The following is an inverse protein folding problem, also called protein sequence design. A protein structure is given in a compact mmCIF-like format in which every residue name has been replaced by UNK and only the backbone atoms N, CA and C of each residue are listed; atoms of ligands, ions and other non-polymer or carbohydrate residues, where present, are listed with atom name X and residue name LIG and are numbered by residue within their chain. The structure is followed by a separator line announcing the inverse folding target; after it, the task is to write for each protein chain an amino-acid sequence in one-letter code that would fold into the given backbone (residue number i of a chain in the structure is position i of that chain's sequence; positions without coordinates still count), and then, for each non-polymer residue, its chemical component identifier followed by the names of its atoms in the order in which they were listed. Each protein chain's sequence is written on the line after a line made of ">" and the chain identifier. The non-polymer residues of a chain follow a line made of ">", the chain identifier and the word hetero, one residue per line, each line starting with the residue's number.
data_IF_726460167963
#
_entry.id   IF_726460167963
#
_cell.length_a   1.000
_cell.length_b   1.000
_cell.length_c   1.000
_cell.angle_alpha   90.00
_cell.angle_beta   90.00
_cell.angle_gamma   90.00
#
_symmetry.space_group_name_H-M   'P 1'
#
loop_
_entity.id
_entity.type
_entity.pdbx_description
1 polymer ?
#
# COMPACT_ATOMS: atom_id res chain seq x y z
N UNK A 1 0.91 -3.90 -2.62
CA UNK A 1 1.15 -3.19 -4.08
C UNK A 1 1.52 -4.12 -4.96
N UNK A 2 1.04 -3.72 -6.28
CA UNK A 2 1.34 -4.57 -7.57
C UNK A 2 3.32 -4.47 -8.13
N UNK A 3 3.06 -5.06 -9.11
CA UNK A 3 4.33 -5.18 -9.62
C UNK A 3 4.04 -3.94 -11.09
N UNK A 4 3.10 -3.49 -11.07
CA UNK A 4 2.70 -2.38 -12.02
C UNK A 4 3.32 -1.31 -11.30
N UNK A 5 3.07 -1.09 -10.10
CA UNK A 5 3.51 -0.08 -9.79
C UNK A 5 4.97 0.45 -9.00
N UNK A 6 6.08 -0.60 -10.05
CA UNK A 6 7.33 -0.55 -10.22
C UNK A 6 7.82 0.42 -10.98
N UNK A 7 6.88 0.16 -12.33
CA UNK A 7 7.05 0.80 -13.38
C UNK A 7 6.22 2.86 -13.43
N UNK A 8 5.80 3.04 -12.27
CA UNK A 8 5.30 4.19 -11.75
C UNK A 8 6.47 4.74 -11.07
N UNK A 9 7.79 4.52 -10.50
CA UNK A 9 8.80 5.06 -9.93
C UNK A 9 9.92 5.07 -10.92
N UNK A 10 10.11 6.56 -11.46
CA UNK A 10 10.89 6.87 -12.73
C UNK A 10 12.53 6.38 -11.98
N UNK A 11 12.66 7.05 -10.49
CA UNK A 11 13.79 7.23 -9.98
C UNK A 11 14.03 5.56 -10.16
N UNK A 12 13.66 4.55 -10.30
CA UNK A 12 13.99 3.32 -10.38
C UNK A 12 14.77 3.05 -11.81
N UNK A 13 14.18 3.41 -12.95
CA UNK A 13 14.20 3.67 -14.26
C UNK A 13 13.88 2.02 -14.58
N UNK A 14 12.92 1.11 -13.59
CA UNK A 14 12.86 -0.08 -14.46
C UNK A 14 11.93 -0.45 -15.86
N UNK A 15 12.79 -1.18 -16.39
CA UNK A 15 12.26 -1.09 -17.80
C UNK A 15 11.53 -2.57 -17.97
N UNK A 16 10.06 -3.03 -18.40
CA UNK A 16 9.68 -4.83 -18.47
C UNK A 16 10.37 -5.02 -19.63
N UNK A 17 11.05 -6.43 -19.40
CA UNK A 17 11.25 -7.04 -20.99
C UNK A 17 10.54 -8.38 -21.24
N UNK A 18 10.13 -8.95 -20.27
CA UNK A 18 8.61 -10.12 -20.30
C UNK A 18 7.82 -9.98 -19.43
N UNK A 19 6.94 -11.18 -19.42
CA UNK A 19 5.73 -11.14 -18.49
C UNK A 19 5.20 -9.86 -19.01
N UNK A 20 4.53 -9.11 -19.02
CA UNK A 20 4.01 -7.90 -19.14
C UNK A 20 2.36 -7.92 -19.12
N UNK A 21 1.94 -9.14 -19.47
CA UNK A 21 0.33 -9.86 -18.92
C UNK A 21 0.35 -10.17 -17.65
N UNK A 22 1.16 -10.23 -16.60
CA UNK A 22 1.52 -10.81 -15.70
C UNK A 22 1.70 -9.68 -14.29
N UNK A 23 2.09 -8.61 -15.29
CA UNK A 23 2.40 -7.77 -13.87
C UNK A 23 1.24 -6.83 -13.17
N UNK A 24 0.27 -7.47 -13.31
CA UNK A 24 -0.89 -7.48 -11.73
C UNK A 24 -0.40 -8.36 -10.69
N UNK A 25 0.40 -9.02 -10.65
CA UNK A 25 0.50 -9.83 -9.31
C UNK A 25 1.06 -9.11 -8.00
N UNK A 26 0.62 -9.50 -6.87
CA UNK A 26 0.90 -8.68 -5.82
C UNK A 26 2.50 -8.97 -5.23
N UNK A 27 3.00 -7.93 -4.74
CA UNK A 27 4.28 -7.77 -4.27
C UNK A 27 4.60 -6.96 -2.60
N UNK A 28 5.10 -8.32 -2.10
CA UNK A 28 5.55 -8.26 -0.72
C UNK A 28 6.91 -8.17 -0.09
N UNK A 29 7.95 -8.55 -0.86
CA UNK A 29 9.42 -8.10 -0.49
C UNK A 29 10.02 -8.36 -1.35
N UNK A 30 11.02 -8.25 -1.23
CA UNK A 30 12.54 -7.72 -2.39
C UNK A 30 13.49 -8.66 -1.72
N UNK A 31 13.86 -9.79 -2.56
CA UNK A 31 15.40 -10.55 -2.43
C UNK A 31 16.50 -10.61 -3.16
N UNK A 32 17.16 -10.42 -2.49
CA UNK A 32 18.96 -10.03 -3.70
C UNK A 32 19.50 -11.25 -3.79
N UNK A 33 19.56 -12.08 -4.78
CA UNK A 33 20.82 -13.86 -4.43
C UNK A 33 20.91 -13.56 -6.22
N UNK A 34 22.25 -14.39 -5.79
CA UNK A 34 23.29 -14.72 -7.13
C UNK A 34 23.32 -16.50 -7.11
N UNK A 35 22.08 -17.25 -6.16
CA UNK A 35 22.25 -18.75 -6.21
C UNK A 35 21.44 -19.24 -7.16
N UNK A 36 21.93 -20.12 -7.70
CA UNK A 36 21.28 -21.20 -9.45
C UNK A 36 19.60 -20.96 -8.71
N UNK A 37 19.71 -22.25 -7.48
CA UNK A 37 18.99 -22.46 -6.75
C UNK A 37 18.55 -21.68 -5.39
N UNK A 38 17.42 -20.64 -5.65
CA UNK A 38 17.24 -20.12 -4.38
C UNK A 38 15.92 -20.11 -3.68
N UNK A 39 15.20 -21.20 -4.16
CA UNK A 39 13.97 -21.91 -3.93
C UNK A 39 13.67 -21.75 -2.57
N UNK A 40 14.94 -22.82 -1.76
CA UNK A 40 14.37 -22.69 -0.09
C UNK A 40 14.51 -21.82 0.53
N UNK A 41 14.62 -20.69 -0.10
CA UNK A 41 14.90 -19.43 0.73
C UNK A 41 13.49 -18.44 0.53
N UNK A 42 12.58 -18.79 -0.66
CA UNK A 42 11.68 -17.86 -1.21
C UNK A 42 10.00 -18.77 -0.52
N UNK A 43 9.79 -17.54 -0.47
CA UNK A 43 8.59 -17.73 0.19
C UNK A 43 6.92 -17.43 -0.69
N UNK A 44 7.37 -16.68 -1.57
CA UNK A 44 6.38 -16.31 -2.90
C UNK A 44 6.01 -14.61 -2.40
N UNK A 45 5.48 -14.24 -3.66
CA UNK A 45 5.14 -13.06 -3.86
C UNK A 45 6.34 -12.01 -3.79
N UNK A 46 7.97 -12.41 -3.79
CA UNK A 46 9.11 -11.68 -3.75
C UNK A 46 9.19 -11.05 -5.05
N UNK A 47 10.25 -9.92 -5.35
CA UNK A 47 10.41 -9.55 -6.99
C UNK A 47 11.99 -10.36 -6.22
N UNK A 48 12.60 -10.79 -7.10
CA UNK A 48 13.98 -11.07 -7.09
C UNK A 48 14.44 -10.28 -7.63
N UNK A 49 15.99 -9.97 -7.04
CA UNK A 49 17.19 -8.99 -7.64
C UNK A 49 18.74 -10.28 -8.07
N UNK A 50 18.95 -9.69 -9.12
CA UNK A 50 20.08 -10.89 -9.70
C UNK A 50 20.81 -9.73 -10.67
N UNK A 51 22.40 -10.33 -10.28
CA UNK A 51 23.21 -9.65 -11.15
C UNK A 51 24.30 -10.73 -12.20
N UNK A 52 23.09 -11.77 -11.82
CA UNK A 52 23.45 -13.21 -13.28
C UNK A 52 24.64 -14.13 -12.78
N UNK A 53 24.97 -13.67 -11.76
CA UNK A 53 26.45 -14.28 -11.70
C UNK A 53 26.65 -15.93 -11.07
N UNK A 54 25.35 -16.45 -11.42
CA UNK A 54 25.50 -18.06 -11.45
C UNK A 54 25.36 -18.34 -12.82
N UNK A 55 25.13 -17.35 -13.75
CA UNK A 55 25.00 -17.98 -15.22
C UNK A 55 26.17 -18.41 -15.78
N UNK A 56 26.29 -19.37 -16.08
CA UNK A 56 27.72 -19.91 -16.39
C UNK A 56 27.41 -20.55 -17.73
N UNK A 57 26.06 -21.25 -17.99
CA UNK A 57 25.53 -21.47 -19.04
C UNK A 57 24.28 -21.20 -19.65
N UNK A 58 23.84 -21.27 -21.00
CA UNK A 58 22.43 -20.98 -21.03
C UNK A 58 21.10 -21.67 -20.54
N UNK A 59 21.71 -22.81 -19.90
CA UNK A 59 20.70 -24.15 -19.16
C UNK A 59 20.61 -23.58 -17.92
N UNK A 60 21.58 -22.85 -17.20
CA UNK A 60 21.57 -22.51 -16.00
C UNK A 60 20.40 -21.34 -15.46
N UNK A 61 19.39 -20.35 -16.87
CA UNK A 61 18.92 -19.48 -16.92
C UNK A 61 17.18 -20.81 -16.91
N UNK A 62 17.42 -21.46 -17.70
CA UNK A 62 15.82 -22.13 -17.08
C UNK A 62 15.60 -23.06 -15.72
N UNK A 63 17.28 -23.58 -15.03
CA UNK A 63 17.16 -24.01 -14.01
C UNK A 63 16.82 -23.06 -12.94
N UNK A 64 17.24 -21.83 -12.99
CA UNK A 64 17.24 -20.41 -11.89
C UNK A 64 15.42 -20.57 -12.10
N UNK A 65 15.40 -19.91 -13.35
CA UNK A 65 13.58 -19.14 -13.89
C UNK A 65 12.84 -20.58 -12.98
N UNK A 66 12.70 -21.95 -13.34
CA UNK A 66 11.97 -22.85 -12.90
C UNK A 66 12.03 -22.72 -11.16
N UNK A 67 12.84 -22.73 -10.44
CA UNK A 67 13.00 -22.47 -8.96
C UNK A 67 11.84 -21.24 -8.88
N UNK A 68 12.32 -20.16 -9.70
CA UNK A 68 11.54 -18.76 -8.97
C UNK A 68 10.24 -19.23 -9.03
N UNK A 69 9.47 -19.99 -10.41
CA UNK A 69 8.67 -19.90 -11.01
C UNK A 69 7.35 -21.69 -9.75
N UNK A 70 8.40 -22.37 -9.31
CA UNK A 70 8.01 -22.74 -8.37
C UNK A 70 7.32 -22.60 -6.93
N UNK A 71 8.93 -21.13 -6.36
CA UNK A 71 8.12 -20.96 -5.44
C UNK A 71 7.35 -19.44 -5.05
N UNK A 72 6.49 -19.30 -6.52
CA UNK A 72 5.43 -18.36 -6.81
C UNK A 72 6.23 -16.89 -6.49
N UNK A 73 6.71 -16.59 -7.05
CA UNK A 73 7.87 -15.17 -6.71
C UNK A 73 7.04 -14.45 -7.79
N UNK A 74 7.03 -13.07 -7.40
CA UNK A 74 6.21 -12.20 -7.95
C UNK A 74 7.01 -11.63 -9.46
N UNK A 75 8.18 -11.36 -9.70
CA UNK A 75 9.18 -11.50 -10.63
C UNK A 75 10.17 -11.38 -10.31
N UNK A 76 11.21 -10.98 -11.56
CA UNK A 76 12.59 -11.06 -11.31
C UNK A 76 12.95 -9.78 -12.41
N UNK A 77 14.03 -8.67 -11.15
CA UNK A 77 14.99 -7.50 -12.19
C UNK A 77 16.56 -7.80 -12.11
N UNK A 78 16.83 -8.37 -13.24
CA UNK A 78 18.14 -8.53 -13.17
C UNK A 78 18.60 -7.30 -13.95
N UNK A 79 20.14 -7.08 -13.83
CA UNK A 79 21.15 -5.91 -14.01
C UNK A 79 22.00 -7.15 -14.32
N UNK A 80 22.79 -6.40 -16.23
CA UNK A 80 23.91 -7.33 -16.49
C UNK A 80 24.72 -6.58 -16.55
N UNK A 81 26.27 -6.70 -16.17
CA UNK A 81 27.16 -5.87 -16.09
C UNK A 81 28.39 -5.20 -17.38
N UNK A 82 27.98 -5.90 -18.05
CA UNK A 82 28.88 -5.83 -19.27
C UNK A 82 28.17 -5.48 -21.10
N UNK A 83 26.78 -5.90 -21.19
CA UNK A 83 26.25 -5.13 -22.56
C UNK A 83 24.91 -4.43 -22.80
N UNK A 84 24.23 -4.17 -21.26
CA UNK A 84 23.18 -3.49 -21.34
C UNK A 84 22.05 -3.92 -21.60
N UNK A 85 21.97 -5.17 -22.57
CA UNK A 85 20.91 -6.07 -23.06
C UNK A 85 20.63 -7.50 -21.91
N UNK A 86 19.60 -7.93 -21.19
CA UNK A 86 19.71 -9.25 -20.86
C UNK A 86 20.41 -10.80 -21.65
N UNK A 87 20.64 -11.40 -21.58
CA UNK A 87 20.53 -12.43 -21.85
C UNK A 87 18.90 -13.33 -22.80
N UNK A 88 19.32 -13.49 -23.80
CA UNK A 88 18.06 -14.03 -24.70
C UNK A 88 17.50 -15.08 -23.82
N UNK A 89 18.56 -16.52 -23.32
CA UNK A 89 18.00 -17.39 -22.44
C UNK A 89 17.05 -17.27 -21.26
N UNK A 90 17.36 -16.17 -20.34
CA UNK A 90 17.15 -15.32 -19.61
C UNK A 90 15.45 -15.25 -19.85
N UNK A 91 15.22 -14.44 -20.79
CA UNK A 91 14.20 -13.76 -21.45
C UNK A 91 13.16 -15.07 -21.79
N UNK A 92 13.54 -15.88 -22.54
CA UNK A 92 12.92 -16.92 -22.80
C UNK A 92 12.80 -18.18 -21.93
N UNK A 93 13.47 -17.99 -20.93
CA UNK A 93 13.01 -18.79 -19.72
C UNK A 93 11.80 -18.09 -18.84
N UNK A 94 11.80 -16.80 -18.68
CA UNK A 94 11.13 -16.05 -17.89
C UNK A 94 9.36 -16.48 -19.02
N UNK A 95 9.57 -15.86 -20.06
CA UNK A 95 8.23 -16.07 -20.81
C UNK A 95 7.63 -17.67 -20.65
N UNK A 96 8.62 -18.75 -20.55
CA UNK A 96 8.05 -20.28 -20.65
C UNK A 96 7.46 -20.09 -18.87
N UNK A 97 8.20 -19.89 -17.93
CA UNK A 97 7.33 -19.89 -17.13
C UNK A 97 6.60 -18.84 -16.47
N UNK A 98 6.32 -17.85 -17.43
CA UNK A 98 5.36 -16.43 -16.86
C UNK A 98 5.77 -16.04 -15.72
N UNK A 99 7.43 -15.98 -15.67
CA UNK A 99 8.06 -14.45 -14.85
C UNK A 99 7.96 -13.55 -15.09
N UNK A 100 7.45 -12.40 -14.78
CA UNK A 100 7.60 -10.81 -14.89
C UNK A 100 9.47 -10.76 -14.98
N UNK A 101 9.86 -10.07 -15.80
CA UNK A 101 11.30 -9.62 -16.08
C UNK A 101 11.55 -8.43 -16.41
N UNK A 102 12.38 -7.47 -15.62
CA UNK A 102 12.62 -5.98 -15.30
C UNK A 102 13.96 -6.03 -15.65
N UNK A 103 14.75 -5.13 -16.29
CA UNK A 103 15.81 -4.56 -17.01
C UNK A 103 15.96 -3.71 -15.50
N UNK A 104 17.16 -4.33 -14.90
CA UNK A 104 17.45 -3.10 -13.72
C UNK A 104 18.56 -2.00 -13.72
N UNK A 105 18.83 -0.75 -14.39
CA UNK A 105 20.04 -0.11 -14.64
C UNK A 105 21.03 -0.27 -13.71
N UNK A 106 22.04 -0.40 -14.68
CA UNK A 106 23.70 -0.82 -13.78
C UNK A 106 23.68 0.36 -13.09
N UNK A 107 23.71 1.48 -13.16
CA UNK A 107 23.98 3.24 -12.50
C UNK A 107 22.84 2.60 -10.91
N UNK A 108 22.20 1.91 -11.12
CA UNK A 108 21.00 1.68 -9.57
C UNK A 108 21.24 0.58 -8.47
N UNK A 109 22.43 0.65 -7.34
CA UNK A 109 22.14 -0.24 -6.73
C UNK A 109 20.80 -1.16 -6.42
N UNK A 110 21.23 -2.62 -5.74
CA UNK A 110 20.04 -3.19 -5.95
C UNK A 110 19.74 -3.00 -4.02
N UNK A 111 20.52 -2.79 -3.27
CA UNK A 111 20.15 -1.72 -2.10
C UNK A 111 19.19 -0.77 -2.17
N UNK A 112 19.11 0.12 -3.26
CA UNK A 112 18.23 0.91 -3.59
C UNK A 112 17.07 0.84 -3.87
N UNK A 113 17.32 -0.45 -5.03
CA UNK A 113 15.99 -0.73 -5.72
C UNK A 113 15.13 -1.66 -4.07
N UNK A 114 15.69 -1.70 -3.11
CA UNK A 114 15.11 -2.59 -2.42
C UNK A 114 14.91 -1.37 -1.06
N UNK A 115 15.41 -0.60 -0.55
CA UNK A 115 14.95 0.87 0.09
C UNK A 115 13.69 0.68 -0.31
N UNK A 116 13.69 1.83 -1.85
CA UNK A 116 12.60 2.46 -2.48
C UNK A 116 11.11 1.06 -2.23
N UNK A 117 11.54 -0.14 -2.57
CA UNK A 117 10.14 -0.82 -2.81
C UNK A 117 10.01 -1.43 -0.98
N UNK A 118 10.90 -1.36 -0.09
CA UNK A 118 10.68 -1.28 1.18
C UNK A 118 9.70 -0.63 1.74
N UNK A 119 10.07 0.94 1.42
CA UNK A 119 9.64 1.73 1.95
C UNK A 119 8.18 1.90 1.44
N UNK A 120 8.36 2.17 0.36
CA UNK A 120 6.57 1.90 -0.45
C UNK A 120 5.87 1.14 0.14
N UNK A 121 6.13 -0.34 0.47
CA UNK A 121 6.14 -1.41 1.22
C UNK A 121 5.10 -1.08 2.70
N UNK A 122 6.37 -0.58 3.35
CA UNK A 122 6.55 -0.24 4.22
C UNK A 122 5.25 1.33 5.19
N UNK A 123 5.46 1.91 4.08
CA UNK A 123 4.39 3.43 4.18
C UNK A 123 3.02 2.82 3.97
N UNK A 124 2.70 1.73 3.06
CA UNK A 124 1.51 1.01 2.58
C UNK A 124 1.39 0.49 4.17
N UNK A 125 1.85 -0.08 5.09
CA UNK A 125 1.68 -0.76 6.46
C UNK A 125 1.92 0.24 7.38
N UNK A 126 2.37 1.40 7.28
CA UNK A 126 2.52 2.24 8.15
C UNK A 126 1.37 3.22 8.16
N UNK A 127 1.01 3.23 7.09
CA UNK A 127 -0.66 4.08 6.73
C UNK A 127 -1.63 3.19 7.04
N UNK A 128 -1.83 1.76 7.12
CA UNK A 128 -2.56 1.10 7.62
C UNK A 128 -2.53 1.00 9.46
N UNK A 129 -1.71 1.17 9.97
CA UNK A 129 -1.22 1.10 11.12
C UNK A 129 -1.39 2.51 12.24
N UNK A 130 -1.07 3.37 11.31
CA UNK A 130 -1.27 4.98 11.30
C UNK A 130 -2.66 4.88 11.45
N UNK A 131 -3.71 4.77 10.80
CA UNK A 131 -4.88 4.48 10.36
C UNK A 131 -5.76 3.90 11.48
N UNK A 132 -5.23 2.68 11.76
CA UNK A 132 -5.53 2.19 13.39
C UNK A 132 -5.20 2.23 14.39
N UNK A 133 -4.11 2.87 14.58
CA UNK A 133 -3.45 4.15 15.75
C UNK A 133 -4.32 5.44 15.78
N UNK A 134 -4.64 5.68 14.87
CA UNK A 134 -4.61 7.56 14.55
C UNK A 134 -6.19 7.37 15.30
N UNK A 135 -7.59 6.07 14.53
CA UNK A 135 -8.44 5.56 15.04
C UNK A 135 -8.30 5.43 16.76
N UNK A 136 -7.42 4.37 16.73
CA UNK A 136 -7.28 4.16 18.71
C UNK A 136 -7.01 5.51 18.99
N UNK A 137 -6.44 5.77 18.77
CA UNK A 137 -5.55 7.71 19.69
C UNK A 137 -6.75 8.40 20.07
N UNK A 138 -7.75 8.33 18.92
CA UNK A 138 -8.69 9.18 18.75
C UNK A 138 -9.62 8.74 19.84
N UNK A 139 -9.67 7.24 20.37
CA UNK A 139 -10.29 6.38 21.51
C UNK A 139 -9.37 6.43 22.77
N UNK A 140 -8.23 6.53 22.87
CA UNK A 140 -7.43 6.24 23.76
C UNK A 140 -6.74 7.37 24.72
N UNK A 141 -6.49 8.72 23.18
CA UNK A 141 -5.98 9.81 23.98
C UNK A 141 -6.38 11.01 24.52
N UNK A 142 -7.74 10.85 25.65
CA UNK A 142 -8.57 11.87 26.00
C UNK A 142 -8.62 13.37 25.99
N UNK A 143 -8.36 12.97 24.47
CA UNK A 143 -8.23 14.64 23.59
C UNK A 143 -9.94 15.09 23.61
N UNK A 144 -10.87 14.03 23.32
CA UNK A 144 -12.29 14.22 23.20
C UNK A 144 -12.71 14.22 21.62
N UNK A 145 -14.04 14.15 21.36
CA UNK A 145 -14.26 13.60 19.79
C UNK A 145 -13.81 14.73 18.83
N UNK A 146 -13.18 15.78 19.35
CA UNK A 146 -12.72 17.29 18.30
C UNK A 146 -11.90 16.49 17.23
N UNK A 147 -10.91 15.93 17.29
CA UNK A 147 -10.51 15.65 16.27
C UNK A 147 -10.96 14.85 15.52
N UNK A 148 -11.97 13.61 15.87
CA UNK A 148 -12.91 12.96 15.09
C UNK A 148 -13.78 13.89 13.66
N UNK A 149 -14.38 15.07 14.64
CA UNK A 149 -15.58 16.15 13.68
C UNK A 149 -14.47 16.95 12.66
N UNK A 150 -13.02 17.16 13.38
CA UNK A 150 -12.20 17.77 12.50
C UNK A 150 -11.87 17.37 11.02
N UNK A 151 -11.79 15.84 11.34
CA UNK A 151 -11.70 15.12 9.88
C UNK A 151 -12.81 14.61 9.09
N UNK A 152 -13.90 14.92 9.92
CA UNK A 152 -15.33 14.86 8.74
C UNK A 152 -15.36 15.45 7.92
N UNK A 153 -15.06 17.06 9.10
CA UNK A 153 -15.26 18.37 8.07
C UNK A 153 -14.04 18.74 7.21
N UNK A 154 -12.69 17.94 7.17
CA UNK A 154 -12.00 18.51 6.11
C UNK A 154 -12.21 17.07 5.35
N UNK A 155 -12.23 16.22 5.49
CA UNK A 155 -12.61 14.54 4.18
C UNK A 155 -14.25 15.05 3.49
N UNK A 156 -14.90 15.39 4.15
CA UNK A 156 -16.26 14.90 3.52
C UNK A 156 -17.04 16.39 3.43
N UNK A 157 -16.55 17.72 3.89
CA UNK A 157 -16.66 19.21 3.96
C UNK A 157 -18.27 19.26 4.88
N UNK A 158 -18.25 18.07 5.82
CA UNK A 158 -19.74 18.30 6.63
C UNK A 158 -19.30 18.87 8.06
N UNK A 159 -19.82 19.40 7.95
CA UNK A 159 -19.58 20.34 9.56
C UNK A 159 -20.62 19.81 10.88
N UNK A 160 -19.79 18.94 11.68
CA UNK A 160 -20.46 18.40 12.72
C UNK A 160 -20.18 18.01 14.18
N UNK A 161 -20.99 18.21 15.14
CA UNK A 161 -21.12 18.94 16.52
C UNK A 161 -21.41 17.85 17.71
N UNK A 162 -21.19 17.24 18.60
CA UNK A 162 -21.49 16.13 19.41
C UNK A 162 -22.18 17.60 20.52
N UNK A 163 -24.00 17.62 21.22
CA UNK A 163 -24.53 18.22 22.29
C UNK A 163 -24.55 17.70 23.25
N UNK A 164 -24.88 18.07 24.65
CA UNK A 164 -25.28 17.44 25.70
C UNK A 164 -27.01 18.00 25.62
N UNK A 165 -27.79 17.00 26.19
CA UNK A 165 -29.33 17.03 26.16
C UNK A 165 -29.70 18.92 26.56
N UNK A 166 -28.70 19.55 27.26
CA UNK A 166 -29.38 21.06 27.04
C UNK A 166 -28.13 22.09 26.61
N UNK A 167 -28.06 21.71 25.44
CA UNK A 167 -27.45 21.92 23.97
C UNK A 167 -26.17 22.88 24.45
N UNK A 168 -25.45 21.70 25.49
CA UNK A 168 -24.12 22.90 25.40
C UNK A 168 -23.46 21.76 24.71
N UNK A 169 -22.34 22.40 23.80
CA UNK A 169 -21.42 21.71 23.14
C UNK A 169 -20.23 21.03 23.74
N UNK A 170 -19.87 19.90 23.61
CA UNK A 170 -19.60 18.89 24.16
C UNK A 170 -18.03 18.64 23.02
N UNK A 171 -18.56 19.06 21.78
CA UNK A 171 -17.16 18.45 20.80
C UNK A 171 -17.29 19.47 19.34
N UNK A 172 -16.82 20.18 18.37
CA UNK A 172 -17.07 20.81 17.46
C UNK A 172 -16.11 22.14 17.70
N UNK A 173 -15.84 22.83 16.57
CA UNK A 173 -15.25 23.72 16.89
C UNK A 173 -15.87 25.09 17.50
N UNK A 174 -17.15 25.20 16.38
CA UNK A 174 -18.12 26.46 17.20
C UNK A 174 -19.37 25.87 17.79
N UNK A 175 -20.07 25.98 18.43
CA UNK A 175 -21.55 25.68 18.63
C UNK A 175 -22.49 26.06 17.27
N UNK A 176 -23.29 25.31 16.81
CA UNK A 176 -24.01 25.64 15.54
C UNK A 176 -25.56 26.62 16.18
N UNK A 177 -25.58 27.33 15.12
CA UNK A 177 -26.24 28.05 15.43
C UNK A 177 -28.18 27.71 15.90
N UNK A 178 -28.61 28.47 17.19
CA UNK A 178 -29.43 27.38 17.96
C UNK A 178 -29.55 26.31 18.20
N UNK A 179 -28.30 25.74 19.07
CA UNK A 179 -27.43 24.73 19.42
C UNK A 179 -29.17 24.30 20.76
N UNK A 180 -29.40 24.83 21.23
CA UNK A 180 -30.57 24.52 22.43
C UNK A 180 -32.10 24.43 21.91
N UNK A 181 -32.29 24.88 20.64
CA UNK A 181 -33.46 24.61 20.05
C UNK A 181 -32.96 22.99 19.34
N UNK A 182 -31.90 22.42 19.13
CA UNK A 182 -32.04 21.25 18.39
C UNK A 182 -31.78 19.94 19.66
N UNK A 183 -31.18 20.82 20.76
CA UNK A 183 -31.35 19.74 21.78
C UNK A 183 -32.93 19.53 22.50
N UNK A 184 -33.51 20.83 22.12
CA UNK A 184 -34.71 20.44 22.70
C UNK A 184 -35.67 19.29 21.53
N UNK A 185 -35.12 19.88 20.03
CA UNK A 185 -35.64 19.08 19.00
C UNK A 185 -35.63 17.73 19.64
N UNK A 186 -34.52 17.09 19.55
CA UNK A 186 -34.03 15.66 20.22
C UNK A 186 -34.73 15.34 21.00
N UNK A 187 -34.84 15.94 22.80
CA UNK A 187 -35.71 15.44 23.59
C UNK A 187 -37.10 15.35 23.43
N UNK A 188 -37.73 16.31 22.49
CA UNK A 188 -39.30 15.85 21.97
C UNK A 188 -39.44 15.32 20.79
N UNK A 189 -38.59 14.45 19.97
CA UNK A 189 -38.74 13.89 19.03
C UNK A 189 -39.19 12.75 19.08
N UNK A 190 -40.10 12.10 18.35
CA UNK A 190 -41.05 10.37 18.21
C UNK A 190 -39.91 9.76 18.02
N UNK A 191 -38.97 9.61 17.43
CA UNK A 191 -38.08 9.07 16.10
C UNK A 191 -37.11 9.71 16.18
N UNK A 192 -35.71 9.50 15.88
CA UNK A 192 -34.31 9.60 15.50
C UNK A 192 -34.09 8.84 14.50
N UNK A 193 -33.42 9.47 13.28
CA UNK A 193 -32.96 10.48 13.15
C UNK A 193 -33.76 11.51 12.94
N UNK A 194 -33.59 12.50 13.57
CA UNK A 194 -34.23 13.49 12.98
C UNK A 194 -33.62 15.14 11.84
N UNK A 195 -34.71 15.59 10.93
CA UNK A 195 -34.47 16.61 10.32
C UNK A 195 -34.82 17.96 10.91
N UNK A 196 -34.13 18.83 11.12
CA UNK A 196 -34.71 20.11 11.47
C UNK A 196 -33.50 21.46 11.59
N UNK A 197 -34.04 22.81 10.57
CA UNK A 197 -33.67 23.77 10.46
C UNK A 197 -32.73 23.44 9.48
N UNK A 198 -32.04 22.42 8.40
CA UNK A 198 -31.09 21.90 7.71
C UNK A 198 -29.88 21.16 8.68
N UNK A 199 -30.12 20.71 9.74
CA UNK A 199 -29.21 20.12 10.32
C UNK A 199 -30.13 18.28 10.11
N UNK A 200 -29.01 17.48 10.35
CA UNK A 200 -29.96 15.62 10.70
C UNK A 200 -29.14 15.48 12.19
N UNK A 201 -30.03 15.21 13.25
CA UNK A 201 -29.67 15.13 14.55
C UNK A 201 -30.05 13.53 14.88
N UNK A 202 -29.37 12.73 15.20
CA UNK A 202 -28.61 11.65 15.31
C UNK A 202 -28.51 11.39 16.74
N UNK A 203 -28.93 10.44 17.46
CA UNK A 203 -28.60 9.48 18.76
C UNK A 203 -26.90 9.27 18.94
N UNK A 204 -26.79 9.61 20.17
CA UNK A 204 -25.27 9.32 20.28
C UNK A 204 -25.34 8.61 22.24
N UNK A 205 -25.21 7.31 21.56
CA UNK A 205 -25.49 6.41 22.89
C UNK A 205 -23.67 6.41 23.20
N UNK A 206 -23.72 6.23 24.83
CA UNK A 206 -22.58 5.98 25.37
C UNK A 206 -21.89 5.10 25.49
#
# INVERSE_FOLDING_TARGET
>A
MRLTALLEMPELGLTTVAGQDELDRPLRWVVTTDLLDPGRYLTGGELVLTGLIWRRTAADSETFVAALAAAGVSGLGACEASSGDLPQDLVEACDRHRVPLFHVPQALGFAEVTEHIVRRLSGARASDVKAVLDRHRQLVSGAGLDPVLQMIARDLGMRCWVLTASGRLVAGADPPPRAAELARAFLTAKRLPLVRGGYTIYPVDE
#
